data_IF_839569839248
#
_entry.id   IF_839569839248
#
_cell.length_a   1.000
_cell.length_b   1.000
_cell.length_c   1.000
_cell.angle_alpha   90.00
_cell.angle_beta   90.00
_cell.angle_gamma   90.00
#
_symmetry.space_group_name_H-M   'P 1'
#
loop_
_entity.id
_entity.type
_entity.pdbx_description
1 polymer ?
#
# COMPACT_ATOMS: atom_id res chain seq x y z
N UNK A 1 -23.27 24.10 -18.67
CA UNK A 1 -23.73 23.80 -17.22
C UNK A 1 -24.06 22.21 -17.49
N UNK A 2 -23.29 21.63 -16.49
CA UNK A 2 -22.00 21.02 -15.69
C UNK A 2 -21.33 19.69 -15.94
N UNK A 3 -20.39 19.51 -16.22
CA UNK A 3 -19.32 18.09 -16.62
C UNK A 3 -19.87 17.52 -15.44
N UNK A 4 -20.17 16.11 -15.47
CA UNK A 4 -20.11 15.25 -14.79
C UNK A 4 -19.11 15.20 -13.68
N UNK A 5 -18.51 15.29 -12.50
CA UNK A 5 -17.75 15.00 -12.14
C UNK A 5 -17.35 13.92 -11.91
N UNK A 6 -16.53 13.10 -12.89
CA UNK A 6 -16.27 11.23 -13.02
C UNK A 6 -14.95 10.99 -12.11
N UNK A 7 -14.97 11.67 -10.96
CA UNK A 7 -14.05 10.84 -9.85
C UNK A 7 -14.96 9.75 -9.09
N UNK A 8 -15.24 8.95 -9.68
CA UNK A 8 -16.06 7.71 -8.56
C UNK A 8 -14.38 7.21 -7.84
N UNK A 9 -14.29 7.73 -6.65
CA UNK A 9 -13.36 6.93 -5.58
C UNK A 9 -14.03 5.30 -5.99
N UNK A 10 -12.95 4.77 -6.17
CA UNK A 10 -12.52 3.07 -6.13
C UNK A 10 -13.15 3.11 -5.05
N UNK A 11 -14.54 2.32 -4.48
CA UNK A 11 -14.43 1.47 -3.27
C UNK A 11 -13.89 0.22 -3.06
N UNK A 12 -12.68 0.61 -2.36
CA UNK A 12 -11.86 -1.10 -2.14
C UNK A 12 -12.93 -1.63 -1.34
N UNK A 13 -13.79 -1.20 -0.50
CA UNK A 13 -14.79 -2.25 -0.10
C UNK A 13 -15.27 -3.61 -0.69
N UNK A 14 -15.73 -2.99 -1.72
CA UNK A 14 -15.79 -3.88 -2.77
C UNK A 14 -15.00 -4.91 -3.51
N UNK A 15 -15.70 -6.25 -3.20
CA UNK A 15 -14.55 -7.48 -3.80
C UNK A 15 -13.93 -6.93 -5.10
N UNK A 16 -14.82 -6.80 -5.97
CA UNK A 16 -14.52 -6.83 -7.21
C UNK A 16 -13.63 -5.24 -7.63
N UNK A 17 -14.12 -4.44 -7.05
CA UNK A 17 -13.59 -3.31 -7.55
C UNK A 17 -11.80 -3.47 -6.74
N UNK A 18 -11.88 -3.78 -5.52
CA UNK A 18 -10.47 -4.48 -4.68
C UNK A 18 -9.41 -4.99 -5.56
N UNK A 19 -10.46 -6.35 -6.07
CA UNK A 19 -9.43 -7.27 -7.06
C UNK A 19 -8.71 -6.40 -7.99
N UNK A 20 -9.81 -5.78 -8.89
CA UNK A 20 -9.53 -4.99 -9.97
C UNK A 20 -8.39 -4.48 -9.68
N UNK A 21 -8.39 -3.08 -9.09
CA UNK A 21 -7.82 -2.37 -8.46
C UNK A 21 -6.24 -2.96 -8.23
N UNK A 22 -6.24 -4.39 -7.31
CA UNK A 22 -4.48 -4.32 -6.71
C UNK A 22 -4.19 -5.31 -8.27
N UNK A 23 -5.01 -5.96 -9.25
CA UNK A 23 -4.69 -7.01 -10.18
C UNK A 23 -3.81 -5.52 -11.22
N UNK A 24 -4.37 -4.56 -11.47
CA UNK A 24 -4.28 -3.50 -12.12
C UNK A 24 -2.93 -2.82 -12.00
N UNK A 25 -2.64 -2.53 -10.85
CA UNK A 25 -1.56 -1.58 -10.07
C UNK A 25 -0.86 -2.90 -9.30
N UNK A 26 -0.72 -4.02 -9.62
CA UNK A 26 -0.18 -5.05 -9.21
C UNK A 26 1.62 -4.94 -9.41
N UNK A 27 2.43 -4.46 -10.54
CA UNK A 27 3.69 -4.53 -10.90
C UNK A 27 4.37 -3.30 -10.03
N UNK A 28 3.38 -2.03 -9.95
CA UNK A 28 3.83 -0.97 -8.88
C UNK A 28 3.91 -1.61 -7.66
N UNK A 29 2.65 -2.01 -6.74
CA UNK A 29 2.42 -2.33 -5.81
C UNK A 29 3.88 -3.47 -5.47
N UNK A 30 4.21 -4.53 -6.02
CA UNK A 30 4.88 -5.32 -6.11
C UNK A 30 6.86 -4.90 -6.05
N UNK A 31 6.66 -3.85 -6.90
CA UNK A 31 7.79 -3.33 -6.72
C UNK A 31 8.29 -2.34 -5.62
N UNK A 32 7.17 -1.84 -4.93
CA UNK A 32 7.25 -0.96 -4.06
C UNK A 32 7.34 -1.79 -2.66
N UNK A 33 6.32 -3.15 -2.70
CA UNK A 33 6.68 -4.01 -1.75
C UNK A 33 8.33 -4.50 -1.50
N UNK A 34 8.77 -4.63 -2.43
CA UNK A 34 10.27 -5.72 -2.83
C UNK A 34 11.50 -4.04 -2.58
N UNK A 35 11.05 -2.84 -2.72
CA UNK A 35 11.98 -2.05 -2.18
C UNK A 35 12.07 -1.73 -0.61
N UNK A 36 10.65 -1.83 -0.46
CA UNK A 36 10.31 -1.06 1.68
C UNK A 36 11.11 -2.55 2.03
N UNK A 37 10.78 -4.07 1.39
CA UNK A 37 11.41 -5.13 2.10
C UNK A 37 12.84 -4.98 1.93
N UNK A 38 13.73 -4.46 0.90
CA UNK A 38 14.95 -4.66 0.93
C UNK A 38 15.47 -3.33 2.05
N UNK A 39 15.01 -2.32 2.57
CA UNK A 39 15.10 -1.18 2.88
C UNK A 39 15.02 -1.05 4.19
N UNK A 40 13.84 -1.72 5.14
CA UNK A 40 12.84 -2.05 6.20
C UNK A 40 12.53 -3.59 6.92
N UNK A 41 13.04 -4.27 6.24
CA UNK A 41 12.60 -5.58 6.52
C UNK A 41 11.46 -6.20 6.05
N UNK A 42 10.52 -7.03 6.88
CA UNK A 42 9.09 -7.56 6.11
C UNK A 42 8.28 -6.84 7.07
N UNK A 43 7.95 -6.70 5.85
CA UNK A 43 6.29 -5.41 6.19
C UNK A 43 5.12 -6.15 5.11
N UNK A 44 4.45 -5.10 4.74
CA UNK A 44 3.50 -4.57 3.49
C UNK A 44 3.30 -3.65 3.11
N UNK A 45 2.24 -3.42 2.11
CA UNK A 45 2.44 -2.53 1.25
C UNK A 45 0.76 -2.01 1.67
N UNK A 46 0.70 -0.65 2.06
CA UNK A 46 -0.46 0.12 3.06
C UNK A 46 -0.83 0.75 1.86
N UNK A 47 -2.00 0.79 1.60
CA UNK A 47 -3.58 1.51 0.90
C UNK A 47 -4.23 2.39 1.45
N UNK A 48 -4.10 3.67 1.55
CA UNK A 48 -5.08 4.72 2.00
C UNK A 48 -5.86 4.81 1.53
N UNK A 49 -7.41 4.23 1.82
CA UNK A 49 -8.72 4.39 1.44
C UNK A 49 -9.66 5.33 2.07
N UNK A 50 -9.25 6.08 3.12
CA UNK A 50 -9.48 6.93 3.94
C UNK A 50 -10.14 8.06 2.54
N UNK A 51 -11.48 8.36 3.14
CA UNK A 51 -12.27 9.44 2.30
C UNK A 51 -11.41 10.75 2.64
N UNK A 52 -11.18 11.36 1.18
CA UNK A 52 -9.69 12.20 0.94
C UNK A 52 -10.05 13.75 2.14
N UNK A 53 -11.10 13.91 2.53
CA UNK A 53 -11.31 15.02 4.24
C UNK A 53 -10.92 14.47 5.03
N UNK A 54 -10.57 13.47 5.14
CA UNK A 54 -10.25 12.79 6.72
C UNK A 54 -8.76 12.53 6.23
N UNK A 55 -7.54 12.38 5.12
CA UNK A 55 -6.32 11.81 4.85
C UNK A 55 -5.53 13.02 4.99
N UNK A 56 -5.87 13.90 4.74
CA UNK A 56 -4.91 15.51 4.58
C UNK A 56 -4.33 16.07 5.67
N UNK A 57 -4.91 15.63 6.75
CA UNK A 57 -4.50 16.18 7.98
C UNK A 57 -3.17 15.53 9.05
N UNK A 58 -2.97 14.27 9.10
CA UNK A 58 -2.74 13.70 9.90
C UNK A 58 -1.32 13.05 9.76
N UNK A 59 -0.84 12.92 8.59
CA UNK A 59 0.02 11.66 8.41
C UNK A 59 1.14 12.44 7.33
N UNK A 60 2.23 12.49 8.09
CA UNK A 60 3.92 13.04 7.21
C UNK A 60 4.56 11.51 7.35
N UNK A 61 3.82 10.95 6.20
CA UNK A 61 4.73 9.96 6.43
C UNK A 61 5.92 10.00 4.73
N UNK A 62 6.95 9.28 4.96
CA UNK A 62 8.05 8.97 4.03
C UNK A 62 7.50 8.45 3.15
N UNK A 63 7.80 8.46 1.82
CA UNK A 63 7.60 7.60 0.67
C UNK A 63 6.35 7.76 0.35
N UNK A 64 5.34 8.13 0.28
CA UNK A 64 4.07 7.63 -0.40
C UNK A 64 3.92 7.67 -2.05
N UNK A 65 3.48 6.53 -2.36
CA UNK A 65 3.24 6.20 -3.93
C UNK A 65 1.60 7.09 -4.19
N UNK A 66 1.40 7.70 -5.24
CA UNK A 66 0.13 7.76 -5.74
C UNK A 66 -0.28 7.01 -6.46
N UNK A 67 -1.51 6.70 -6.90
CA UNK A 67 -2.09 5.28 -8.07
C UNK A 67 -3.27 6.52 -8.14
N UNK A 68 -3.30 7.68 -9.50
CA UNK A 68 -4.29 8.41 -9.53
C UNK A 68 -4.73 9.12 -8.04
N UNK A 69 -5.84 8.99 -7.52
CA UNK A 69 -6.48 9.25 -6.06
C UNK A 69 -6.28 8.36 -4.98
N UNK A 70 -5.76 7.53 -4.73
CA UNK A 70 -5.33 6.59 -3.81
C UNK A 70 -3.45 6.55 -3.42
N UNK A 71 -3.69 7.15 -2.31
CA UNK A 71 -2.28 6.92 -1.44
C UNK A 71 -1.79 5.76 -1.27
N UNK A 72 -0.26 5.64 -0.70
CA UNK A 72 -0.15 4.20 -0.32
C UNK A 72 1.36 4.07 0.03
N UNK A 73 2.20 3.40 0.98
CA UNK A 73 3.24 3.60 1.59
C UNK A 73 3.72 1.47 2.13
N UNK A 74 4.74 1.80 1.71
CA UNK A 74 5.61 0.64 2.47
C UNK A 74 5.61 0.62 4.16
N UNK A 75 4.93 -0.61 4.85
CA UNK A 75 5.26 -0.50 6.30
C UNK A 75 6.13 -1.72 6.48
N UNK A 76 7.49 -1.32 6.79
CA UNK A 76 8.33 -2.69 7.31
C UNK A 76 8.37 -2.56 9.00
N UNK A 77 8.67 -3.59 9.76
CA UNK A 77 8.72 -3.57 10.77
C UNK A 77 10.06 -2.81 11.61
N UNK A 78 11.19 -2.53 10.55
CA UNK A 78 12.28 -2.10 11.00
C UNK A 78 11.97 -0.24 11.09
N UNK A 79 11.00 0.17 10.49
CA UNK A 79 10.74 1.73 9.72
C UNK A 79 10.07 2.08 10.69
N UNK A 80 10.61 3.41 11.12
CA UNK A 80 9.82 4.84 12.00
C UNK A 80 8.28 5.00 11.40
N UNK A 81 8.23 4.48 10.55
CA UNK A 81 6.53 4.73 9.89
C UNK A 81 6.02 3.67 10.54
N UNK A 82 5.88 1.89 11.00
CA UNK A 82 5.93 1.42 11.73
C UNK A 82 5.38 1.56 13.72
N UNK A 83 6.09 2.66 14.06
CA UNK A 83 6.10 3.13 15.24
C UNK A 83 5.22 4.22 15.48
N UNK A 84 5.12 5.07 14.00
CA UNK A 84 4.36 5.96 14.22
C UNK A 84 2.60 5.71 13.36
N UNK A 85 2.44 4.97 12.66
CA UNK A 85 1.24 4.48 12.41
C UNK A 85 0.94 3.25 13.47
N UNK A 86 1.58 2.31 13.63
CA UNK A 86 0.94 1.24 14.69
C UNK A 86 1.92 0.91 15.69
N UNK A 87 1.97 1.64 16.39
CA UNK A 87 2.66 2.15 17.58
C UNK A 87 3.99 0.80 18.24
N UNK A 88 4.28 0.30 16.65
CA UNK A 88 5.33 -0.58 17.07
C UNK A 88 4.35 -1.99 17.07
N UNK A 89 3.25 -2.32 16.70
CA UNK A 89 2.55 -3.41 16.90
C UNK A 89 1.67 -3.13 15.40
N UNK A 90 1.49 -4.79 14.78
CA UNK A 90 0.46 -5.16 13.76
C UNK A 90 -0.90 -5.23 14.75
N UNK A 91 -2.09 -4.75 13.20
CA UNK A 91 -3.19 -4.67 14.31
C UNK A 91 -3.99 -5.73 14.91
N UNK A 92 -3.27 -7.09 14.30
CA UNK A 92 -4.26 -8.27 14.96
C UNK A 92 -3.00 -9.09 14.94
N UNK A 93 -2.99 -10.31 15.96
CA UNK A 93 -2.57 -11.35 15.78
C UNK A 93 -2.22 -12.11 14.29
N UNK A 94 -3.19 -12.11 13.49
CA UNK A 94 -2.74 -12.87 12.41
C UNK A 94 -2.24 -12.04 10.88
N UNK A 95 -2.31 -10.69 11.32
CA UNK A 95 -1.34 -9.81 10.22
C UNK A 95 0.18 -10.22 11.11
N UNK A 96 0.30 -10.06 12.04
CA UNK A 96 1.76 -10.19 12.51
C UNK A 96 2.06 -11.47 12.11
N UNK A 97 1.45 -12.64 11.90
CA UNK A 97 1.67 -14.13 11.75
C UNK A 97 1.57 -14.39 10.16
N UNK A 98 0.67 -13.45 9.11
CA UNK A 98 1.42 -13.14 7.60
C UNK A 98 2.65 -12.38 7.31
N UNK A 99 2.88 -11.48 8.06
CA UNK A 99 4.01 -10.70 7.78
C UNK A 99 5.10 -11.52 8.29
N UNK A 100 4.85 -12.45 9.32
CA UNK A 100 6.33 -13.05 9.93
C UNK A 100 6.94 -14.28 8.66
N UNK A 101 5.44 -15.07 8.24
CA UNK A 101 5.36 -15.87 7.54
C UNK A 101 5.44 -16.15 5.81
N UNK A 102 5.00 -14.86 5.08
CA UNK A 102 5.00 -14.81 3.85
C UNK A 102 6.14 -14.94 2.96
N UNK A 103 6.43 -15.14 1.72
CA UNK A 103 7.97 -15.36 1.09
C UNK A 103 8.01 -13.87 0.07
N UNK A 104 9.03 -13.10 0.44
CA UNK A 104 8.68 -11.70 -0.27
C UNK A 104 9.43 -11.73 -1.52
N UNK A 105 9.97 -12.67 -1.70
CA UNK A 105 10.32 -13.57 -3.50
C UNK A 105 8.95 -13.25 -4.48
N UNK A 106 7.71 -14.16 -3.75
CA UNK A 106 6.77 -14.49 -4.88
C UNK A 106 5.60 -13.41 -4.44
N UNK A 107 5.39 -13.18 -3.23
CA UNK A 107 3.85 -12.94 -2.54
C UNK A 107 4.10 -11.17 -2.60
N UNK A 108 3.13 -10.73 -2.15
CA UNK A 108 3.34 -8.98 -1.74
C UNK A 108 2.09 -8.97 -0.67
N UNK A 109 2.16 -8.82 0.41
CA UNK A 109 0.71 -8.46 1.69
C UNK A 109 0.76 -6.96 1.33
N UNK A 110 -0.74 -6.98 1.44
CA UNK A 110 -1.57 -5.68 1.10
C UNK A 110 -2.71 -5.53 2.00
N UNK A 111 -2.25 -4.28 2.84
CA UNK A 111 -2.74 -3.75 3.81
C UNK A 111 -4.12 -2.60 3.60
N UNK A 112 -5.31 -2.69 3.45
CA UNK A 112 -5.79 -1.83 3.19
C UNK A 112 -7.02 -0.94 4.75
N UNK A 113 -6.47 0.10 4.48
CA UNK A 113 -7.23 0.76 5.46
C UNK A 113 -8.13 2.07 5.19
N UNK A 114 -8.82 1.32 6.43
CA UNK A 114 -10.34 2.43 5.89
C UNK A 114 -10.67 3.53 7.20
N UNK A 115 -9.70 3.94 7.80
CA UNK A 115 -9.56 4.99 8.48
C UNK A 115 -10.42 4.96 9.21
N UNK A 116 -11.63 3.94 9.87
CA UNK A 116 -12.83 4.18 10.97
C UNK A 116 -12.23 4.08 12.01
N UNK A 117 -12.50 5.17 13.53
CA UNK A 117 -12.57 5.18 14.74
C UNK A 117 -12.02 4.06 15.41
N UNK A 118 -12.66 2.59 15.05
CA UNK A 118 -11.67 1.55 15.38
C UNK A 118 -10.55 0.58 14.56
N UNK A 119 -10.33 1.41 13.36
CA UNK A 119 -9.38 1.72 12.69
C UNK A 119 -9.60 0.00 11.52
N UNK A 120 -10.73 0.17 10.98
CA UNK A 120 -11.21 -0.92 10.03
C UNK A 120 -10.34 -0.79 8.86
N UNK A 121 -9.59 -2.61 8.60
CA UNK A 121 -8.79 -2.84 7.87
C UNK A 121 -9.07 -4.23 7.15
N UNK A 122 -8.43 -4.26 5.91
CA UNK A 122 -8.50 -5.80 5.18
C UNK A 122 -7.09 -6.14 4.99
N UNK A 123 -6.64 -7.10 4.87
CA UNK A 123 -5.10 -7.88 4.36
C UNK A 123 -5.12 -8.58 3.60
N UNK A 124 -4.41 -8.58 2.90
CA UNK A 124 -4.81 -9.40 1.50
C UNK A 124 -3.35 -9.77 0.95
N UNK A 125 -2.77 -11.01 0.57
CA UNK A 125 -1.78 -11.60 0.00
C UNK A 125 -2.33 -11.57 -1.39
N UNK A 126 -1.37 -10.96 -2.34
CA UNK A 126 -0.78 -11.15 -4.09
C UNK A 126 0.34 -11.44 -4.25
N UNK A 127 0.14 -12.29 -5.49
CA UNK A 127 0.80 -12.92 -6.32
C UNK A 127 0.24 -13.16 -7.64
N UNK A 128 1.34 -12.58 -8.91
CA UNK A 128 1.41 -13.38 -9.88
C UNK A 128 2.86 -14.08 -10.68
N UNK A 129 2.95 -14.96 -10.62
CA UNK A 129 3.82 -16.19 -10.73
C UNK A 129 4.57 -15.53 -11.98
N UNK A 130 4.25 -14.53 -12.86
CA UNK A 130 5.23 -13.97 -14.40
C UNK A 130 6.03 -12.88 -13.81
N UNK A 131 4.92 -12.15 -13.04
CA UNK A 131 5.88 -11.28 -11.84
C UNK A 131 6.01 -11.24 -10.56
N UNK A 132 7.02 -11.70 -10.60
CA UNK A 132 7.70 -11.67 -8.77
C UNK A 132 8.18 -10.34 -8.78
N UNK A 133 7.83 -9.93 -7.03
CA UNK A 133 8.45 -8.65 -6.68
C UNK A 133 10.01 -8.34 -7.01
N UNK A 134 10.96 -9.17 -6.97
CA UNK A 134 11.58 -8.31 -7.62
C UNK A 134 12.21 -8.01 -9.31
N UNK A 135 11.31 -8.94 -9.85
CA UNK A 135 11.06 -8.27 -11.47
C UNK A 135 10.52 -7.19 -11.70
N UNK A 136 9.22 -7.19 -10.80
CA UNK A 136 8.64 -6.13 -10.64
C UNK A 136 9.55 -4.70 -10.75
N UNK A 137 10.74 -4.84 -9.34
CA UNK A 137 11.05 -3.59 -8.86
C UNK A 137 12.32 -3.39 -9.84
N UNK A 138 13.07 -4.33 -10.48
CA UNK A 138 13.83 -4.06 -11.47
C UNK A 138 13.26 -3.52 -12.72
N UNK A 139 12.06 -3.71 -13.28
CA UNK A 139 11.61 -3.01 -14.48
C UNK A 139 11.06 -1.59 -14.20
N UNK A 140 10.11 -1.43 -12.74
CA UNK A 140 9.99 -0.05 -12.25
C UNK A 140 10.96 0.64 -12.02
N UNK A 141 12.44 0.43 -11.63
CA UNK A 141 13.27 1.21 -10.93
C UNK A 141 13.93 2.45 -11.96
N UNK A 142 13.62 2.37 -12.85
CA UNK A 142 13.86 3.60 -13.41
C UNK A 142 13.03 4.74 -13.44
N UNK A 143 11.62 4.76 -13.43
CA UNK A 143 10.37 5.07 -13.22
C UNK A 143 9.99 5.51 -12.17
N UNK A 144 10.00 4.53 -10.63
CA UNK A 144 9.64 4.54 -9.47
C UNK A 144 9.46 5.55 -8.72
N UNK A 145 10.25 7.11 -9.39
CA UNK A 145 9.99 8.44 -9.09
C UNK A 145 8.56 8.84 -9.40
N UNK A 146 8.48 8.52 -10.62
CA UNK A 146 7.65 9.11 -11.14
C UNK A 146 6.10 8.98 -10.45
N UNK A 147 6.21 8.01 -9.42
CA UNK A 147 5.12 7.75 -8.76
C UNK A 147 5.00 8.03 -7.31
N UNK A 148 6.28 8.72 -6.63
CA UNK A 148 6.28 8.96 -5.66
C UNK A 148 5.94 10.58 -5.32
N UNK A 149 5.19 10.89 -4.10
CA UNK A 149 4.55 12.10 -3.69
C UNK A 149 5.80 12.53 -4.02
N UNK A 150 6.00 14.30 -4.34
CA UNK A 150 7.02 14.75 -3.56
C UNK A 150 6.90 15.14 -1.96
N UNK A 151 8.16 15.05 -0.95
CA UNK A 151 7.81 15.76 0.49
C UNK A 151 7.98 17.11 0.41
N UNK A 152 7.38 17.51 -0.41
CA UNK A 152 7.70 19.03 -0.30
C UNK A 152 6.43 19.91 -0.33
N UNK A 153 5.90 20.06 0.85
CA UNK A 153 5.05 21.18 1.05
C UNK A 153 5.13 20.96 2.76
#
# INVERSE_FOLDING_TARGET
MTEPNRYSSIDLNDDQARISFLTLNYELLAAVAWKGYLEEGRGCVVIDNEPKHLALEKRSFKAQWNLDTIGGFYLGENSNNFHAFMQGMWPDAETKHRVANYDPLSKVLVLVWFGSDKGDFLVQGISIAQLPPPLCYQRLLPRLKEFTVPSDL
#
